data_IF_461702365338
#
_entry.id   IF_461702365338
#
_cell.length_a   1.000
_cell.length_b   1.000
_cell.length_c   1.000
_cell.angle_alpha   90.00
_cell.angle_beta   90.00
_cell.angle_gamma   90.00
#
_symmetry.space_group_name_H-M   'P 1'
#
loop_
_entity.id
_entity.type
_entity.pdbx_description
1 polymer ?
#
# COMPACT_ATOMS: atom_id res chain seq x y z
N UNK A 1 -1.62 1.33 -27.12
CA UNK A 1 -2.58 0.18 -27.21
C UNK A 1 -4.36 0.56 -26.38
N UNK A 2 -5.20 0.66 -26.96
CA UNK A 2 -6.37 0.37 -26.95
C UNK A 2 -6.65 -0.50 -25.47
N UNK A 3 -7.19 0.45 -24.36
CA UNK A 3 -7.32 -0.51 -23.32
C UNK A 3 -8.41 -1.55 -23.39
N UNK A 4 -9.00 -1.89 -24.37
CA UNK A 4 -10.04 -3.04 -24.44
C UNK A 4 -9.23 -4.26 -25.19
N UNK A 5 -7.65 -4.06 -25.62
CA UNK A 5 -7.21 -4.70 -25.85
C UNK A 5 -6.58 -5.80 -24.53
N UNK A 6 -6.34 -5.50 -23.12
CA UNK A 6 -5.80 -5.50 -22.27
C UNK A 6 -6.87 -6.39 -21.69
N UNK A 7 -8.57 -5.45 -21.41
CA UNK A 7 -9.15 -5.72 -20.80
C UNK A 7 -10.61 -6.48 -21.49
N UNK A 8 -11.10 -7.83 -21.20
CA UNK A 8 -11.79 -8.51 -22.22
C UNK A 8 -13.42 -7.67 -21.80
N UNK A 9 -13.41 -6.64 -21.13
CA UNK A 9 -14.55 -6.26 -20.11
C UNK A 9 -14.00 -4.86 -19.23
N UNK A 10 -14.97 -3.89 -19.39
CA UNK A 10 -14.55 -2.99 -18.15
C UNK A 10 -15.56 -2.11 -17.66
N UNK A 11 -15.96 -2.67 -16.32
CA UNK A 11 -17.31 -1.91 -15.84
C UNK A 11 -16.85 -0.92 -15.03
N UNK A 12 -17.34 0.34 -14.81
CA UNK A 12 -17.56 1.65 -14.29
C UNK A 12 -18.32 1.56 -13.11
N UNK A 13 -18.02 1.89 -11.71
CA UNK A 13 -18.91 2.21 -11.12
C UNK A 13 -18.94 4.05 -10.98
N UNK A 14 -19.90 4.36 -10.77
CA UNK A 14 -19.84 6.21 -9.95
C UNK A 14 -20.36 5.81 -8.76
N UNK A 15 -19.34 6.42 -8.04
CA UNK A 15 -19.93 6.44 -6.93
C UNK A 15 -20.60 7.76 -6.44
N UNK A 16 -21.84 7.77 -5.59
CA UNK A 16 -22.81 8.45 -5.57
C UNK A 16 -22.06 9.56 -4.67
N UNK A 17 -22.47 10.80 -5.15
CA UNK A 17 -22.14 12.18 -4.72
C UNK A 17 -23.20 12.99 -4.52
N UNK A 18 -24.08 12.80 -3.65
CA UNK A 18 -25.72 13.57 -2.91
C UNK A 18 -25.33 14.77 -2.43
N UNK A 19 -24.15 14.85 -1.74
CA UNK A 19 -24.04 16.03 -0.59
C UNK A 19 -22.64 16.08 0.11
N UNK A 20 -22.30 16.62 0.75
CA UNK A 20 -20.90 16.67 1.76
C UNK A 20 -20.62 15.58 2.30
N UNK A 21 -21.28 14.89 2.70
CA UNK A 21 -20.83 14.03 4.10
C UNK A 21 -20.27 12.42 2.53
N UNK A 22 -20.68 12.75 1.13
CA UNK A 22 -20.56 11.26 0.37
C UNK A 22 -19.29 11.85 -0.89
N UNK A 23 -18.98 13.71 -0.31
CA UNK A 23 -17.97 14.27 -1.53
C UNK A 23 -17.02 13.18 -1.07
N UNK A 24 -16.01 12.68 -1.97
CA UNK A 24 -14.79 12.40 -2.16
C UNK A 24 -13.59 13.51 -3.20
N UNK A 25 -12.99 14.11 -2.37
CA UNK A 25 -11.88 15.05 -2.60
C UNK A 25 -10.81 14.17 -3.67
N UNK A 26 -10.27 12.73 -2.87
CA UNK A 26 -9.20 12.62 -3.93
C UNK A 26 -9.52 11.10 -3.89
N UNK A 27 -8.76 10.04 -4.30
CA UNK A 27 -8.98 8.05 -4.18
C UNK A 27 -7.76 8.56 -3.90
N UNK A 28 -7.19 8.54 -2.49
CA UNK A 28 -5.39 8.21 -2.23
C UNK A 28 -5.27 6.76 -2.26
N UNK A 29 -6.30 5.75 -1.52
CA UNK A 29 -6.62 4.26 -1.66
C UNK A 29 -7.64 3.50 -1.83
N UNK A 30 -7.95 2.73 -2.41
CA UNK A 30 -9.16 1.68 -2.72
C UNK A 30 -9.18 0.55 -2.19
N UNK A 31 -10.18 -0.45 -1.09
CA UNK A 31 -10.08 -1.48 -0.63
C UNK A 31 -11.48 -2.26 -0.79
N UNK A 32 -11.55 -3.97 -0.94
CA UNK A 32 -12.57 -4.28 -1.12
C UNK A 32 -13.20 -4.90 -0.16
N UNK A 33 -14.23 -5.06 0.71
CA UNK A 33 -14.53 -5.81 1.70
C UNK A 33 -15.95 -6.41 1.56
N UNK A 34 -15.79 -7.91 0.95
CA UNK A 34 -17.45 -8.18 -0.11
C UNK A 34 -17.69 -7.47 -0.64
N UNK A 35 -19.07 -7.13 -0.78
CA UNK A 35 -19.95 -5.84 -1.28
C UNK A 35 -19.31 -5.02 -1.07
N UNK A 36 -18.88 -4.40 0.16
CA UNK A 36 -18.58 -3.08 -0.04
C UNK A 36 -16.79 -2.30 -0.85
N UNK A 37 -16.92 -1.35 -0.96
CA UNK A 37 -15.87 -0.75 -1.42
C UNK A 37 -15.38 0.33 -0.80
N UNK A 38 -14.51 0.32 -0.52
CA UNK A 38 -13.97 1.36 1.20
C UNK A 38 -12.68 1.98 0.31
N UNK A 39 -13.05 3.56 -0.02
CA UNK A 39 -12.34 4.97 -0.58
C UNK A 39 -11.67 5.50 0.65
N UNK A 40 -10.37 5.66 0.67
CA UNK A 40 -9.54 6.81 1.39
C UNK A 40 -9.42 7.84 0.54
N UNK A 41 -9.84 9.06 1.34
CA UNK A 41 -9.66 10.06 0.72
C UNK A 41 -8.89 11.38 1.73
N UNK A 42 -7.87 11.82 2.28
CA UNK A 42 -7.84 13.06 3.03
C UNK A 42 -8.43 12.73 4.42
N UNK A 43 -7.92 11.25 4.91
CA UNK A 43 -8.06 11.28 6.68
C UNK A 43 -9.11 10.66 6.52
N UNK A 44 -9.93 10.28 5.63
CA UNK A 44 -11.83 9.89 6.07
C UNK A 44 -11.67 8.71 4.87
N UNK A 45 -12.34 7.38 5.40
CA UNK A 45 -12.95 6.36 4.88
C UNK A 45 -14.12 6.39 5.01
N UNK A 46 -14.61 6.56 3.13
CA UNK A 46 -15.22 6.25 2.73
C UNK A 46 -15.96 4.80 2.37
N UNK A 47 -17.72 4.37 2.60
CA UNK A 47 -17.99 3.15 1.97
C UNK A 47 -19.22 3.39 0.94
N UNK A 48 -19.18 2.57 0.03
CA UNK A 48 -20.11 2.47 -1.02
C UNK A 48 -20.52 0.68 -0.88
N UNK A 49 -21.58 0.82 -1.51
CA UNK A 49 -21.58 -0.98 -2.19
C UNK A 49 -20.87 -0.88 -3.75
N UNK A 50 -21.19 -1.93 -4.50
CA UNK A 50 -20.84 -2.57 -5.67
C UNK A 50 -21.45 -1.73 -6.58
N UNK A 51 -22.40 -0.87 -6.68
CA UNK A 51 -23.16 0.15 -7.19
C UNK A 51 -23.03 1.19 -6.72
N UNK A 52 -22.12 1.77 -6.05
CA UNK A 52 -21.46 2.92 -6.15
C UNK A 52 -22.22 3.99 -5.30
N UNK A 53 -23.61 3.33 -4.59
CA UNK A 53 -24.26 3.89 -4.03
C UNK A 53 -23.46 4.17 -2.20
N UNK A 54 -23.65 5.66 -2.02
CA UNK A 54 -22.87 5.89 -0.28
C UNK A 54 -23.67 4.96 0.77
N UNK A 55 -23.03 4.69 1.04
CA UNK A 55 -23.71 3.82 2.58
C UNK A 55 -22.96 4.48 4.08
N UNK A 56 -21.54 5.38 3.90
CA UNK A 56 -21.49 5.86 5.64
C UNK A 56 -19.96 6.75 4.91
N UNK A 57 -19.32 7.29 6.12
CA UNK A 57 -18.21 7.59 6.04
C UNK A 57 -17.57 7.24 7.68
N UNK A 58 -16.45 6.66 7.58
CA UNK A 58 -15.59 7.05 9.06
C UNK A 58 -14.92 8.18 8.82
N UNK A 59 -14.97 9.11 10.00
CA UNK A 59 -13.91 9.70 10.27
C UNK A 59 -13.82 10.13 11.70
N UNK A 60 -12.62 9.92 12.43
CA UNK A 60 -12.26 10.05 14.28
C UNK A 60 -11.33 10.52 14.12
N UNK A 61 -10.53 11.70 13.08
CA UNK A 61 -9.77 12.81 13.24
C UNK A 61 -9.52 13.65 14.48
N UNK A 62 -9.08 13.28 15.32
CA UNK A 62 -8.66 14.07 16.67
C UNK A 62 -7.81 14.04 17.57
N UNK A 63 -7.73 14.09 18.08
CA UNK A 63 -7.47 13.97 19.78
C UNK A 63 -7.63 13.29 21.08
N UNK A 64 -7.57 12.25 21.49
CA UNK A 64 -8.04 11.69 22.50
C UNK A 64 -8.08 9.94 22.34
N UNK A 65 -8.06 8.74 23.14
CA UNK A 65 -8.43 7.83 23.07
C UNK A 65 -9.60 7.18 22.21
N UNK A 66 -9.25 6.02 21.52
CA UNK A 66 -10.16 5.99 20.54
C UNK A 66 -10.32 6.58 19.13
N UNK A 67 -9.08 7.29 18.77
CA UNK A 67 -9.26 8.33 17.67
C UNK A 67 -7.41 8.11 16.82
N UNK A 68 -7.79 8.56 15.52
CA UNK A 68 -6.51 8.66 14.82
C UNK A 68 -6.05 10.32 14.26
N UNK A 69 -5.15 10.83 13.87
CA UNK A 69 -4.85 11.94 13.50
C UNK A 69 -4.48 11.86 12.14
N UNK A 70 -4.20 11.10 11.67
CA UNK A 70 -4.38 10.97 10.09
C UNK A 70 -4.80 9.38 9.69
N UNK A 71 -4.82 8.95 8.37
CA UNK A 71 -4.82 7.34 7.94
C UNK A 71 -3.82 7.42 6.98
N UNK A 72 -2.21 7.21 7.05
CA UNK A 72 -1.40 7.23 6.25
C UNK A 72 -1.57 5.73 5.28
N UNK A 73 -2.18 4.86 5.75
CA UNK A 73 -2.69 3.63 5.21
C UNK A 73 -3.83 2.45 5.96
N UNK A 74 -4.64 1.74 5.05
CA UNK A 74 -5.56 1.09 6.02
C UNK A 74 -5.37 -0.17 5.13
N UNK A 75 -5.79 -1.19 5.89
CA UNK A 75 -6.11 -2.71 5.99
C UNK A 75 -7.29 -3.51 6.40
N UNK A 76 -8.07 -4.38 5.93
CA UNK A 76 -9.23 -4.91 6.77
C UNK A 76 -8.70 -6.35 6.70
N UNK A 77 -8.78 -6.72 8.21
CA UNK A 77 -8.18 -8.21 8.76
C UNK A 77 -9.27 -9.34 8.18
N UNK A 78 -8.62 -10.08 7.33
CA UNK A 78 -10.07 -10.98 6.45
C UNK A 78 -10.20 -12.12 7.79
N UNK A 79 -10.23 -12.43 8.15
CA UNK A 79 -10.62 -13.54 9.67
C UNK A 79 -11.87 -12.70 10.04
N UNK A 80 -11.43 -11.68 10.91
CA UNK A 80 -12.55 -10.44 11.72
C UNK A 80 -13.04 -9.52 11.09
N UNK A 81 -12.75 -9.13 9.91
CA UNK A 81 -13.01 -7.74 9.41
C UNK A 81 -13.06 -6.79 10.02
N UNK A 82 -11.77 -6.66 10.98
CA UNK A 82 -11.73 -5.72 11.80
C UNK A 82 -11.10 -4.55 10.86
N UNK A 83 -11.24 -2.84 10.84
CA UNK A 83 -10.63 -1.94 10.25
C UNK A 83 -9.43 -1.50 10.86
N UNK A 84 -8.36 -1.74 10.38
CA UNK A 84 -6.92 -1.28 10.62
C UNK A 84 -6.37 -0.29 10.44
N UNK A 85 -5.76 1.07 11.24
CA UNK A 85 -5.47 2.08 10.50
C UNK A 85 -3.95 2.10 10.89
N UNK A 86 -2.69 2.65 9.74
CA UNK A 86 -2.04 3.47 10.77
C UNK A 86 -2.05 4.64 10.26
N UNK A 87 -1.73 5.03 11.68
CA UNK A 87 -1.91 6.85 11.92
C UNK A 87 -0.20 7.02 12.12
N UNK A 88 0.88 7.76 10.89
CA UNK A 88 1.83 8.00 11.14
C UNK A 88 2.56 9.25 11.58
N UNK A 89 1.54 10.00 12.34
CA UNK A 89 1.14 10.98 13.22
C UNK A 89 1.37 10.54 14.90
N UNK A 90 0.99 9.77 15.17
CA UNK A 90 1.21 9.10 16.55
C UNK A 90 2.17 7.37 16.47
N UNK A 91 2.48 7.16 14.94
CA UNK A 91 3.07 6.06 15.10
C UNK A 91 2.46 4.37 15.41
N UNK A 92 1.62 4.47 15.35
CA UNK A 92 0.40 3.71 15.71
C UNK A 92 -0.23 3.16 14.98
N UNK A 93 -1.18 1.56 15.06
CA UNK A 93 -1.86 0.80 14.16
C UNK A 93 -3.23 1.52 15.72
N UNK A 94 -4.19 1.45 14.78
CA UNK A 94 -5.28 1.95 15.15
C UNK A 94 -6.74 1.11 14.96
N UNK A 95 -6.94 0.01 15.92
CA UNK A 95 -8.16 -1.27 15.19
C UNK A 95 -9.27 -0.53 15.86
N UNK A 96 -10.47 -1.01 14.98
CA UNK A 96 -11.43 -0.85 14.93
C UNK A 96 -12.56 -2.13 14.09
N UNK A 97 -13.71 -2.03 14.87
CA UNK A 97 -14.87 -2.90 14.05
C UNK A 97 -15.10 -2.30 13.18
N UNK A 98 -15.56 -2.89 12.40
CA UNK A 98 -16.43 -2.38 10.83
C UNK A 98 -17.15 -1.61 11.07
N UNK A 99 -17.89 -1.66 12.03
CA UNK A 99 -19.32 -0.88 12.85
C UNK A 99 -18.55 0.40 13.49
N UNK A 100 -17.27 0.76 13.48
CA UNK A 100 -16.69 1.83 13.71
C UNK A 100 -16.10 1.69 15.48
N UNK A 101 -16.58 0.88 16.30
CA UNK A 101 -16.14 0.59 17.39
C UNK A 101 -14.63 0.11 17.38
N UNK A 102 -14.22 1.45 18.53
CA UNK A 102 -13.08 1.17 18.55
C UNK A 102 -12.26 -0.16 19.76
N UNK A 103 -11.27 -1.15 19.14
CA UNK A 103 -11.18 -1.66 20.20
C UNK A 103 -9.45 -1.51 20.71
N UNK A 104 -8.34 -1.57 20.03
CA UNK A 104 -7.24 -0.94 20.63
C UNK A 104 -6.40 0.07 19.74
N UNK A 105 -5.29 0.65 19.81
CA UNK A 105 -4.39 1.25 19.71
C UNK A 105 -3.14 0.16 20.03
N UNK A 106 -1.91 0.25 18.90
CA UNK A 106 -0.82 -0.35 19.45
C UNK A 106 0.05 0.54 18.85
N UNK A 107 1.24 1.25 19.42
CA UNK A 107 1.91 2.00 19.41
C UNK A 107 3.25 1.25 18.32
N UNK A 108 3.78 2.11 17.58
CA UNK A 108 4.65 0.99 16.65
C UNK A 108 6.33 1.89 17.09
N UNK A 109 7.22 1.02 16.51
CA UNK A 109 8.64 1.64 17.31
C UNK A 109 9.50 2.31 16.33
N UNK A 110 8.65 1.89 14.81
CA UNK A 110 9.25 1.99 13.53
C UNK A 110 8.07 2.89 12.87
N UNK A 111 8.79 3.63 11.65
CA UNK A 111 8.46 4.33 10.67
C UNK A 111 7.26 3.62 9.86
N UNK A 112 5.99 3.63 9.07
CA UNK A 112 5.63 2.66 8.36
C UNK A 112 5.10 3.49 7.04
N UNK A 113 5.26 2.73 6.27
CA UNK A 113 4.43 3.86 4.54
C UNK A 113 3.68 2.65 3.84
N UNK A 114 3.61 1.48 4.25
CA UNK A 114 2.62 0.60 4.08
C UNK A 114 2.62 -0.81 5.08
N UNK A 115 1.26 -1.47 5.09
CA UNK A 115 1.10 -2.39 5.71
C UNK A 115 0.12 -3.49 5.21
N UNK A 116 0.35 -4.85 5.73
CA UNK A 116 -0.76 -5.74 5.08
C UNK A 116 -1.09 -6.33 6.97
N UNK A 117 -2.44 -6.73 7.11
CA UNK A 117 -2.53 -7.79 7.71
C UNK A 117 -2.76 -9.12 7.12
N UNK A 118 -1.81 -9.78 8.22
CA UNK A 118 -1.37 -11.29 7.85
C UNK A 118 -2.77 -12.53 8.63
N UNK A 119 -3.22 -13.30 7.98
CA UNK A 119 -4.34 -14.25 8.34
C UNK A 119 -4.35 -14.80 9.72
N UNK A 120 -3.07 -14.72 10.10
CA UNK A 120 -3.04 -15.35 11.93
C UNK A 120 -2.99 -13.83 12.84
N UNK A 121 -3.48 -12.69 12.17
CA UNK A 121 -3.73 -10.98 12.97
C UNK A 121 -2.45 -10.55 13.13
N UNK A 122 -1.22 -10.90 12.62
CA UNK A 122 0.26 -10.12 12.74
C UNK A 122 0.20 -9.44 11.44
N UNK A 123 0.99 -8.72 11.28
CA UNK A 123 1.21 -7.25 10.60
C UNK A 123 2.56 -7.73 9.78
N UNK A 124 2.63 -7.19 8.66
CA UNK A 124 3.68 -7.27 7.67
C UNK A 124 3.61 -5.78 7.20
N UNK A 125 5.20 -4.97 8.03
CA UNK A 125 5.52 -3.82 7.68
C UNK A 125 6.48 -3.33 6.75
N UNK A 126 5.89 -2.68 5.81
CA UNK A 126 7.19 -1.70 4.88
C UNK A 126 7.51 -0.95 4.73
N UNK A 127 8.68 -0.03 4.69
CA UNK A 127 8.88 1.54 4.71
C UNK A 127 10.92 1.27 3.61
N UNK A 128 10.46 2.12 2.40
CA UNK A 128 11.31 1.90 1.60
C UNK A 128 12.64 3.41 2.37
N UNK A 129 12.30 4.57 2.80
CA UNK A 129 12.24 5.69 3.10
C UNK A 129 13.60 5.80 4.07
N UNK A 130 14.90 6.44 3.71
CA UNK A 130 15.88 6.90 4.83
C UNK A 130 15.15 8.20 5.65
N UNK A 131 14.91 8.23 6.33
CA UNK A 131 14.98 9.89 7.59
C UNK A 131 16.10 9.72 7.79
N UNK A 132 17.10 11.20 7.23
CA UNK A 132 18.28 11.75 8.21
C UNK A 132 17.90 12.16 9.76
N UNK A 133 19.15 11.30 10.58
CA UNK A 133 19.25 11.52 11.96
C UNK A 133 17.66 10.73 12.27
N UNK A 134 17.48 10.16 12.03
CA UNK A 134 16.90 8.78 12.45
C UNK A 134 16.55 7.29 12.01
N UNK A 135 17.26 6.27 12.86
CA UNK A 135 17.61 5.02 12.62
C UNK A 135 16.01 4.32 12.31
N UNK A 136 15.17 4.64 11.31
CA UNK A 136 13.93 3.53 11.26
C UNK A 136 14.28 2.29 10.48
N UNK A 137 13.80 1.26 11.01
CA UNK A 137 13.73 -0.42 10.14
C UNK A 137 13.48 0.46 8.85
N UNK A 138 13.70 -0.58 7.82
CA UNK A 138 13.58 -0.33 6.21
C UNK A 138 13.72 -1.75 5.79
N UNK A 139 13.24 -1.79 5.04
CA UNK A 139 12.62 -3.08 3.98
C UNK A 139 11.43 -3.54 4.28
N UNK A 140 11.00 -5.03 4.81
CA UNK A 140 9.85 -5.64 4.79
C UNK A 140 10.42 -6.80 6.09
N UNK A 141 9.18 -6.53 6.81
CA UNK A 141 9.24 -6.97 8.49
C UNK A 141 7.93 -7.13 8.90
N UNK A 142 8.10 -8.81 9.88
CA UNK A 142 6.49 -8.43 10.48
C UNK A 142 6.99 -8.16 11.79
N UNK A 143 5.84 -8.09 12.53
CA UNK A 143 5.04 -7.54 13.73
C UNK A 143 4.01 -8.41 14.18
N UNK A 144 3.84 -9.07 15.62
CA UNK A 144 2.64 -9.36 15.83
C UNK A 144 1.23 -8.76 16.28
N UNK A 145 0.49 -8.73 16.77
CA UNK A 145 -0.68 -8.06 16.06
C UNK A 145 -0.85 -6.94 17.48
N UNK A 146 0.29 -7.00 18.62
CA UNK A 146 0.80 -6.02 19.63
C UNK A 146 1.49 -5.28 19.29
N UNK A 147 1.78 -5.24 17.78
CA UNK A 147 2.86 -4.29 17.24
C UNK A 147 4.50 -4.97 17.57
N UNK A 148 4.49 -5.71 18.53
CA UNK A 148 6.13 -6.17 18.78
C UNK A 148 7.02 -6.95 17.43
N UNK A 149 8.05 -6.56 17.16
CA UNK A 149 8.67 -7.02 16.63
C UNK A 149 9.10 -8.58 16.10
N UNK A 150 8.48 -9.43 14.94
CA UNK A 150 9.20 -11.18 15.53
C UNK A 150 10.29 -11.35 14.19
N UNK A 151 10.19 -10.90 13.08
CA UNK A 151 11.27 -10.75 12.22
C UNK A 151 11.23 -9.83 11.02
N UNK A 152 12.76 -9.61 10.58
CA UNK A 152 13.17 -9.10 9.40
C UNK A 152 12.96 -10.22 8.01
N UNK A 153 12.54 -10.06 6.88
CA UNK A 153 12.12 -10.53 5.69
C UNK A 153 13.07 -9.96 4.73
N UNK A 154 13.04 -8.20 4.46
CA UNK A 154 13.73 -7.83 3.60
C UNK A 154 14.08 -7.03 4.39
N UNK A 155 15.62 -6.73 4.20
CA UNK A 155 16.28 -5.78 4.46
C UNK A 155 17.20 -4.94 3.01
N UNK A 156 17.03 -3.57 3.73
CA UNK A 156 17.19 -2.82 1.78
C UNK A 156 18.81 -2.25 2.75
N UNK A 157 19.77 -2.13 1.90
CA UNK A 157 21.03 -1.35 1.71
C UNK A 157 20.79 -0.07 2.27
N UNK A 158 21.50 0.53 3.34
CA UNK A 158 21.67 1.37 3.84
C UNK A 158 22.25 2.61 3.06
N UNK A 159 23.01 2.27 1.99
CA UNK A 159 22.99 3.45 0.85
C UNK A 159 22.24 4.25 0.14
N UNK A 160 20.96 2.92 0.44
CA UNK A 160 19.56 3.10 -1.17
C UNK A 160 19.12 4.09 -0.45
N UNK A 161 19.03 5.27 -1.63
CA UNK A 161 17.97 6.27 -1.01
C UNK A 161 16.39 6.67 -1.99
N UNK A 162 15.76 5.82 -1.52
CA UNK A 162 14.78 5.82 -1.78
C UNK A 162 13.81 7.29 -2.11
N UNK A 163 13.33 7.78 -3.27
CA UNK A 163 12.54 9.37 -2.73
C UNK A 163 11.11 8.52 -3.17
N UNK A 164 10.39 8.26 -2.19
CA UNK A 164 9.07 7.90 -1.97
C UNK A 164 8.33 8.24 -2.87
N UNK A 165 7.46 7.66 -3.92
CA UNK A 165 7.02 8.03 -4.97
C UNK A 165 5.44 7.20 -4.40
N UNK A 166 4.32 7.36 -4.06
CA UNK A 166 2.99 6.47 -3.80
C UNK A 166 2.88 5.02 -3.75
N UNK A 167 2.69 4.83 -2.86
CA UNK A 167 1.96 3.37 -2.35
C UNK A 167 0.99 2.86 -2.90
N UNK A 168 0.49 1.59 -3.19
CA UNK A 168 0.57 0.58 -2.05
C UNK A 168 1.94 -0.02 -2.42
N UNK A 169 2.49 -0.86 -1.86
CA UNK A 169 3.55 -1.77 -2.09
C UNK A 169 3.41 -3.49 -1.57
N UNK A 170 2.15 -3.39 -0.46
CA UNK A 170 1.33 -4.46 -0.58
C UNK A 170 0.33 -4.79 -0.69
N UNK A 171 -0.02 -5.84 -1.67
CA UNK A 171 -1.30 -5.93 -1.95
C UNK A 171 -2.05 -7.28 -0.98
N UNK A 172 -3.15 -7.71 -0.94
CA UNK A 172 -3.82 -9.13 -1.04
C UNK A 172 -3.98 -9.72 -2.59
N UNK A 173 -3.59 -10.57 -2.77
CA UNK A 173 -3.63 -11.27 -3.89
C UNK A 173 -4.88 -12.50 -3.72
N UNK A 174 -4.71 -13.41 -2.46
CA UNK A 174 -5.54 -13.89 -1.93
C UNK A 174 -5.61 -13.80 -0.43
N UNK A 175 -6.66 -14.27 0.24
CA UNK A 175 -6.33 -14.18 1.76
C UNK A 175 -5.08 -14.82 2.71
N UNK A 176 -4.10 -16.00 1.86
CA UNK A 176 -3.04 -16.38 2.49
C UNK A 176 -2.12 -16.00 1.67
N UNK A 177 -2.04 -14.77 0.52
CA UNK A 177 -0.97 -14.61 -0.54
C UNK A 177 -1.25 -13.19 -0.27
N UNK A 178 0.17 -12.75 -0.31
CA UNK A 178 0.51 -11.05 -0.33
C UNK A 178 1.52 -10.49 -0.86
N UNK A 179 1.33 -10.08 -2.11
CA UNK A 179 2.09 -9.23 -3.02
C UNK A 179 2.88 -8.44 -1.95
N UNK A 180 4.41 -8.45 -2.62
CA UNK A 180 5.03 -6.83 -2.46
C UNK A 180 6.06 -6.52 -3.80
N UNK A 181 5.84 -5.59 -3.51
CA UNK A 181 6.57 -4.72 -4.70
C UNK A 181 8.14 -4.06 -4.00
N UNK A 182 9.16 -5.19 -4.34
CA UNK A 182 10.51 -4.80 -4.05
C UNK A 182 11.12 -3.07 -4.40
N UNK A 183 11.51 -2.47 -3.63
CA UNK A 183 11.69 -0.99 -3.80
C UNK A 183 13.47 -1.00 -4.19
N UNK A 184 14.23 -1.87 -3.78
CA UNK A 184 15.61 -1.53 -3.86
C UNK A 184 16.32 -2.99 -5.15
N UNK A 185 15.48 -4.17 -5.42
CA UNK A 185 15.35 -4.45 -6.45
C UNK A 185 14.24 -4.41 -6.95
N UNK A 186 14.73 -2.89 -8.23
CA UNK A 186 13.32 -2.06 -8.82
C UNK A 186 12.66 -3.13 -10.12
N UNK A 187 13.40 -4.74 -10.27
CA UNK A 187 12.93 -5.49 -11.01
C UNK A 187 11.54 -6.42 -10.88
N UNK A 188 11.62 -7.09 -9.44
CA UNK A 188 11.17 -7.91 -8.30
C UNK A 188 9.77 -8.08 -8.25
N UNK A 189 8.98 -8.51 -8.42
CA UNK A 189 8.00 -8.45 -7.22
C UNK A 189 7.87 -10.26 -6.99
N UNK A 190 7.21 -9.88 -5.34
CA UNK A 190 7.38 -10.95 -4.56
C UNK A 190 6.37 -11.02 -3.92
N UNK A 191 5.99 -12.98 -3.30
CA UNK A 191 4.84 -13.40 -2.82
C UNK A 191 5.04 -13.90 -1.41
N UNK A 192 5.29 -13.63 -0.22
CA UNK A 192 4.62 -14.08 1.03
C UNK A 192 3.58 -14.76 1.21
N UNK A 193 3.52 -16.09 1.12
CA UNK A 193 3.25 -17.20 1.86
C UNK A 193 3.53 -18.17 2.65
N UNK A 194 2.81 -18.91 3.44
CA UNK A 194 3.67 -19.53 4.50
C UNK A 194 4.46 -19.16 5.21
N UNK A 195 4.89 -17.72 5.50
CA UNK A 195 5.88 -17.33 6.31
C UNK A 195 7.26 -17.55 5.38
N UNK A 196 6.96 -17.54 3.56
CA UNK A 196 8.20 -17.69 3.17
C UNK A 196 7.83 -16.59 1.68
N UNK A 197 9.28 -16.06 1.62
CA UNK A 197 8.58 -14.98 0.57
C UNK A 197 9.78 -15.62 -0.60
N UNK A 198 8.75 -15.75 -2.18
CA UNK A 198 9.30 -15.91 -3.14
C UNK A 198 9.49 -14.94 -4.60
N UNK A 199 10.28 -14.75 -5.40
CA UNK A 199 10.11 -14.19 -6.13
C UNK A 199 9.46 -14.46 -7.23
N UNK A 200 8.45 -13.86 -6.93
CA UNK A 200 7.18 -13.92 -8.08
C UNK A 200 7.65 -13.82 -9.93
N UNK A 201 7.56 -12.64 -9.82
CA UNK A 201 7.97 -11.97 -11.50
C UNK A 201 9.19 -10.88 -11.32
N UNK A 202 9.80 -11.28 -12.39
CA UNK A 202 10.88 -10.24 -12.48
C UNK A 202 10.60 -9.18 -13.60
N UNK A 203 10.31 -7.99 -13.96
CA UNK A 203 10.18 -7.04 -14.51
C UNK A 203 11.48 -7.26 -15.36
N UNK A 204 11.53 -7.06 -16.51
CA UNK A 204 13.05 -7.31 -17.27
C UNK A 204 12.85 -5.81 -18.55
N UNK A 205 13.68 -4.69 -18.32
CA UNK A 205 13.53 -3.51 -19.38
C UNK A 205 14.93 -3.28 -19.97
N UNK A 206 14.87 -2.94 -21.26
CA UNK A 206 15.84 -3.05 -22.21
C UNK A 206 17.35 -1.58 -21.60
N UNK A 207 16.69 -1.31 -20.31
CA UNK A 207 17.47 -0.38 -19.64
C UNK A 207 17.72 -0.45 -18.38
N UNK A 208 18.94 -0.89 -18.19
CA UNK A 208 19.59 -1.79 -16.70
C UNK A 208 19.86 -0.17 -15.92
N UNK A 209 19.26 0.61 -14.83
CA UNK A 209 20.28 1.52 -14.06
C UNK A 209 21.37 1.12 -13.67
N UNK A 210 22.63 1.45 -14.09
CA UNK A 210 24.12 0.67 -13.71
C UNK A 210 24.08 1.03 -11.77
N UNK A 211 24.13 0.04 -11.40
CA UNK A 211 24.35 -0.39 -9.64
C UNK A 211 24.96 1.12 -8.64
N UNK A 212 25.97 1.42 -9.42
CA UNK A 212 26.50 2.97 -8.79
C UNK A 212 25.80 3.93 -9.08
N UNK A 213 24.55 4.18 -9.73
CA UNK A 213 23.28 5.14 -9.80
C UNK A 213 22.40 5.30 -9.65
N UNK A 214 22.23 3.97 -8.95
CA UNK A 214 20.73 3.30 -8.30
C UNK A 214 20.68 3.98 -6.69
N UNK A 215 21.98 4.78 -6.30
CA UNK A 215 22.60 5.32 -5.55
C UNK A 215 22.41 6.96 -5.30
N UNK A 216 22.16 7.47 -6.40
CA UNK A 216 22.86 8.79 -7.05
C UNK A 216 21.34 9.33 -6.66
N UNK A 217 20.63 10.23 -6.03
CA UNK A 217 19.36 10.80 -6.12
C UNK A 217 19.44 12.09 -7.10
N UNK A 218 20.39 12.72 -8.01
CA UNK A 218 20.87 13.00 -9.15
C UNK A 218 20.64 12.31 -10.07
N UNK A 219 20.48 11.24 -10.29
CA UNK A 219 20.25 10.10 -11.46
C UNK A 219 18.36 10.49 -11.83
N UNK A 220 17.86 10.20 -10.48
CA UNK A 220 16.23 9.94 -10.74
C UNK A 220 15.71 12.01 -11.31
N UNK A 221 16.67 12.75 -11.52
CA UNK A 221 16.40 14.11 -12.22
C UNK A 221 16.52 13.98 -13.23
N UNK A 222 17.50 12.88 -14.15
CA UNK A 222 17.97 12.57 -15.53
C UNK A 222 16.75 12.01 -16.51
N UNK A 223 16.08 12.47 -17.07
CA UNK A 223 15.21 12.65 -17.66
C UNK A 223 15.34 11.20 -18.70
N UNK A 224 16.80 10.81 -19.18
CA UNK A 224 17.35 9.62 -20.17
C UNK A 224 17.34 8.35 -19.03
N UNK A 225 16.90 8.68 -17.44
CA UNK A 225 17.14 7.57 -16.96
C UNK A 225 15.62 7.20 -16.81
N UNK A 226 15.37 5.77 -16.45
CA UNK A 226 13.97 5.57 -16.66
C UNK A 226 12.79 4.84 -15.64
N UNK A 227 11.93 4.97 -15.78
CA UNK A 227 10.67 4.08 -15.12
C UNK A 227 11.13 3.57 -13.51
N UNK A 228 10.51 4.80 -12.84
CA UNK A 228 10.28 4.12 -11.38
C UNK A 228 8.66 3.52 -11.05
N UNK A 229 8.94 2.37 -10.47
CA UNK A 229 7.53 1.52 -10.12
C UNK A 229 7.07 2.37 -9.28
N UNK A 230 5.83 3.04 -9.34
CA UNK A 230 5.04 4.02 -8.46
C UNK A 230 3.48 3.14 -8.58
N UNK A 231 3.39 2.27 -7.45
CA UNK A 231 1.75 1.03 -7.83
C UNK A 231 2.03 0.07 -8.20
N UNK A 232 1.12 -0.41 -6.91
CA UNK A 232 1.47 -2.11 -7.91
C UNK A 232 0.03 -3.00 -6.96
N UNK A 233 -0.64 -3.31 -8.09
CA UNK A 233 -1.75 -3.82 -7.39
C UNK A 233 -1.89 -5.18 -8.43
N UNK A 234 -1.91 -6.54 -7.62
CA UNK A 234 -1.80 -7.89 -8.18
C UNK A 234 -3.26 -8.52 -7.58
N UNK A 235 -3.56 -9.32 -8.42
CA UNK A 235 -4.78 -10.68 -8.71
C UNK A 235 -4.58 -12.09 -8.60
N UNK A 236 -4.82 -12.86 -8.43
CA UNK A 236 -4.89 -14.21 -8.69
C UNK A 236 -4.37 -14.73 -10.12
N UNK A 237 -4.33 -13.79 -10.90
CA UNK A 237 -4.11 -13.45 -12.51
C UNK A 237 -3.69 -12.72 -13.37
N UNK A 238 -3.83 -11.39 -12.26
CA UNK A 238 -2.84 -10.69 -13.58
C UNK A 238 -1.98 -9.25 -12.21
N UNK A 239 -1.07 -9.12 -12.67
CA UNK A 239 -0.07 -8.34 -12.29
C UNK A 239 -0.10 -6.49 -12.86
N UNK A 240 -0.82 -5.86 -12.22
CA UNK A 240 -0.62 -4.14 -12.44
C UNK A 240 0.10 -3.34 -12.15
N UNK A 241 0.95 -2.77 -12.47
CA UNK A 241 2.24 -2.12 -11.96
C UNK A 241 1.71 -0.14 -12.65
N UNK A 242 2.35 0.62 -12.01
CA UNK A 242 2.54 1.97 -12.63
C UNK A 242 3.94 2.29 -12.85
N UNK A 243 4.75 2.42 -13.87
CA UNK A 243 5.73 2.91 -13.77
C UNK A 243 5.99 4.23 -14.87
N UNK A 244 6.83 5.15 -13.84
CA UNK A 244 6.69 6.88 -14.39
C UNK A 244 8.00 6.93 -14.77
N UNK A 245 8.19 7.60 -16.15
CA UNK A 245 9.25 8.14 -16.30
C UNK A 245 9.05 10.01 -15.88
N UNK A 246 9.85 10.63 -16.01
CA UNK A 246 10.37 12.12 -15.89
C UNK A 246 9.43 12.73 -17.11
N UNK A 247 8.85 11.94 -18.39
CA UNK A 247 8.28 12.54 -19.33
C UNK A 247 6.89 12.34 -19.34
N UNK A 248 5.73 11.42 -18.46
CA UNK A 248 4.44 11.13 -18.23
C UNK A 248 4.31 10.06 -19.09
N UNK A 249 5.08 8.53 -19.07
CA UNK A 249 4.77 7.82 -20.02
C UNK A 249 4.15 6.54 -18.66
N UNK A 250 2.94 6.34 -19.21
CA UNK A 250 2.34 5.11 -18.19
C UNK A 250 2.42 3.99 -18.73
N UNK A 251 3.05 2.86 -18.23
CA UNK A 251 3.56 2.25 -18.86
C UNK A 251 2.56 0.56 -17.45
N UNK A 252 1.19 0.01 -17.94
CA UNK A 252 0.95 -1.56 -17.56
C UNK A 252 1.29 -2.36 -17.95
N UNK A 253 2.00 -3.09 -17.36
CA UNK A 253 2.12 -4.28 -17.68
C UNK A 253 1.15 -5.36 -17.17
N UNK A 254 0.56 -6.45 -18.53
CA UNK A 254 -0.32 -7.75 -17.74
C UNK A 254 0.12 -8.81 -18.26
N UNK A 255 0.07 -9.50 -17.18
CA UNK A 255 1.01 -11.09 -17.21
C UNK A 255 -0.07 -12.09 -17.40
#
# INVERSE_FOLDING_TARGET
PLVSRLFGSIDTIYLENSGPDSYVQSVDEVKFKGDTIIVRSTGTLFFFNREGKYLGRFCRQCNGSGVYRTIACFDIQPSTGELIIFDNQSDALVIYGFDGTYHRKGLMADYVTDFAVLPNGDFLLTNPIHYRGKEYRRGLWQVDAQGRFKKQIVTYDENFLHVSINNPYLNHISPDVIGFMGVEDNDLFYHLADDSLSVNCRMTTDIVIPDDLKNNSKVFINPQMEYTKCGYLETERFLYFVATNYGANLVMVHL
#
